data_IF_995319415262
#
_entry.id   IF_995319415262
#
_cell.length_a   1.000
_cell.length_b   1.000
_cell.length_c   1.000
_cell.angle_alpha   90.00
_cell.angle_beta   90.00
_cell.angle_gamma   90.00
#
_symmetry.space_group_name_H-M   'P 1'
#
loop_
_entity.id
_entity.type
_entity.pdbx_description
1 polymer ?
#
# COMPACT_ATOMS: atom_id res chain seq x y z
N UNK A 1 -30.49 -65.08 -10.03
CA UNK A 1 -29.21 -65.36 -9.73
C UNK A 1 -28.96 -63.70 -10.80
N UNK A 2 -29.07 -62.78 -10.14
CA UNK A 2 -28.38 -61.44 -9.29
C UNK A 2 -26.86 -61.30 -10.27
N UNK A 3 -26.60 -60.00 -10.72
CA UNK A 3 -27.06 -58.84 -10.70
C UNK A 3 -26.37 -58.63 -11.70
N UNK A 4 -27.38 -57.09 -12.04
CA UNK A 4 -26.46 -55.51 -12.42
C UNK A 4 -24.99 -55.32 -12.82
N UNK A 5 -24.99 -54.01 -13.31
CA UNK A 5 -23.50 -52.93 -13.85
C UNK A 5 -23.75 -52.76 -15.05
N UNK A 6 -24.69 -51.89 -15.45
CA UNK A 6 -24.52 -50.30 -15.29
C UNK A 6 -23.74 -49.30 -16.09
N UNK A 7 -24.14 -49.01 -17.35
CA UNK A 7 -23.67 -47.82 -18.41
C UNK A 7 -22.64 -47.06 -18.30
N UNK A 8 -21.53 -47.63 -18.85
CA UNK A 8 -20.16 -46.17 -18.87
C UNK A 8 -20.66 -45.73 -19.83
N UNK A 9 -21.41 -44.65 -19.66
CA UNK A 9 -21.92 -43.14 -20.32
C UNK A 9 -19.88 -42.39 -20.25
N UNK A 10 -19.56 -42.22 -21.33
CA UNK A 10 -18.47 -41.67 -21.56
C UNK A 10 -18.45 -39.67 -21.30
N UNK A 11 -18.65 -39.95 -20.05
CA UNK A 11 -18.98 -38.23 -19.61
C UNK A 11 -17.51 -37.17 -19.24
N UNK A 12 -17.12 -36.84 -20.56
CA UNK A 12 -16.11 -35.96 -20.67
C UNK A 12 -16.27 -34.85 -20.26
N UNK A 13 -15.90 -34.22 -19.25
CA UNK A 13 -16.19 -32.34 -18.30
C UNK A 13 -15.51 -32.11 -19.46
N UNK A 14 -16.19 -30.72 -19.50
CA UNK A 14 -15.61 -29.59 -20.27
C UNK A 14 -14.56 -28.92 -19.68
N UNK A 15 -13.68 -28.70 -20.00
CA UNK A 15 -12.53 -27.56 -20.22
C UNK A 15 -12.22 -27.41 -18.77
N UNK A 16 -11.57 -27.58 -18.03
CA UNK A 16 -10.84 -26.95 -17.40
C UNK A 16 -9.71 -26.01 -18.00
N UNK A 17 -10.74 -24.67 -18.02
CA UNK A 17 -10.07 -23.68 -18.21
C UNK A 17 -8.69 -23.47 -17.72
N UNK A 18 -7.52 -23.55 -17.71
CA UNK A 18 -6.37 -22.82 -17.44
C UNK A 18 -6.52 -21.93 -16.71
N UNK A 19 -6.47 -22.02 -15.59
CA UNK A 19 -5.91 -20.46 -15.05
C UNK A 19 -4.56 -20.03 -15.18
N UNK A 20 -4.21 -19.16 -16.80
CA UNK A 20 -3.22 -18.39 -16.99
C UNK A 20 -3.23 -17.57 -15.85
N UNK A 21 -2.34 -18.12 -14.62
CA UNK A 21 -1.43 -17.13 -14.09
C UNK A 21 -0.57 -16.33 -15.44
N UNK A 22 -1.08 -15.34 -15.62
CA UNK A 22 -0.17 -14.43 -16.33
C UNK A 22 0.80 -14.21 -15.19
N UNK A 23 1.60 -14.24 -15.03
CA UNK A 23 3.29 -14.22 -14.28
C UNK A 23 4.15 -13.59 -15.66
N UNK A 24 3.41 -12.92 -16.66
CA UNK A 24 4.24 -11.79 -17.79
C UNK A 24 3.79 -10.80 -17.74
N UNK A 25 3.08 -9.86 -16.74
CA UNK A 25 2.64 -8.85 -16.87
C UNK A 25 4.13 -7.55 -16.80
N UNK A 26 4.85 -7.95 -16.47
CA UNK A 26 6.26 -7.24 -16.43
C UNK A 26 6.65 -6.76 -17.68
N UNK A 27 6.09 -6.78 -18.89
CA UNK A 27 6.26 -6.58 -20.01
C UNK A 27 5.76 -5.76 -21.05
N UNK A 28 4.57 -5.41 -20.80
CA UNK A 28 4.15 -4.39 -21.22
C UNK A 28 4.72 -2.83 -21.36
N UNK A 29 5.10 -2.68 -22.89
CA UNK A 29 6.24 -1.77 -23.05
C UNK A 29 5.76 -0.35 -22.85
N UNK A 30 4.09 -0.05 -22.43
CA UNK A 30 3.48 1.29 -22.31
C UNK A 30 3.07 1.33 -20.78
N UNK A 31 3.75 0.50 -19.90
CA UNK A 31 3.35 0.83 -18.05
C UNK A 31 4.47 1.57 -17.76
N UNK A 32 4.43 2.70 -18.00
CA UNK A 32 5.21 3.91 -17.52
C UNK A 32 5.24 4.07 -16.15
N UNK A 33 4.68 3.90 -15.46
CA UNK A 33 4.76 3.56 -13.93
C UNK A 33 5.28 2.59 -13.19
N UNK A 34 5.24 1.37 -13.66
CA UNK A 34 5.69 -0.21 -13.08
C UNK A 34 7.15 0.09 -13.33
N UNK A 35 7.92 0.34 -14.88
CA UNK A 35 9.42 1.06 -15.12
C UNK A 35 9.80 1.94 -13.85
N UNK A 36 9.00 2.73 -13.95
CA UNK A 36 9.35 4.35 -13.03
C UNK A 36 9.45 3.50 -11.47
N UNK A 37 8.03 2.87 -11.04
CA UNK A 37 8.18 1.95 -9.65
C UNK A 37 9.51 0.88 -9.23
N UNK A 38 9.88 0.46 -10.11
CA UNK A 38 10.81 -0.73 -10.55
C UNK A 38 12.65 0.46 -10.36
N UNK A 39 12.25 1.46 -10.82
CA UNK A 39 13.36 2.20 -11.20
C UNK A 39 14.02 2.63 -9.38
N UNK A 40 12.39 3.21 -9.09
CA UNK A 40 12.44 3.87 -7.53
C UNK A 40 13.01 2.99 -6.47
N UNK A 41 12.60 1.40 -6.70
CA UNK A 41 12.95 0.60 -5.89
C UNK A 41 14.15 0.27 -5.94
N UNK A 42 15.20 0.17 -6.86
CA UNK A 42 16.19 0.02 -6.96
C UNK A 42 16.98 0.76 -6.59
N UNK A 43 16.35 2.29 -6.79
CA UNK A 43 17.75 3.36 -6.17
C UNK A 43 17.17 3.60 -4.50
N UNK A 44 16.08 3.32 -4.25
CA UNK A 44 16.03 3.08 -2.80
C UNK A 44 16.79 1.83 -2.03
N UNK A 45 17.00 0.82 -2.27
CA UNK A 45 17.85 -0.59 -1.72
C UNK A 45 19.24 -0.20 -2.04
N UNK A 46 19.45 0.75 -3.35
CA UNK A 46 20.76 0.92 -3.26
C UNK A 46 20.96 1.94 -2.32
N UNK A 47 20.73 3.09 -1.87
CA UNK A 47 20.42 3.99 -0.49
C UNK A 47 20.78 3.43 0.95
N UNK A 48 20.00 2.35 0.83
CA UNK A 48 19.64 1.82 1.75
C UNK A 48 21.28 0.81 2.39
N UNK A 49 21.52 0.07 1.47
CA UNK A 49 22.97 -0.63 0.96
C UNK A 49 24.46 0.40 1.31
N UNK A 50 23.87 1.91 1.02
CA UNK A 50 24.67 3.08 1.28
C UNK A 50 25.04 3.43 2.90
N UNK A 51 23.66 3.17 3.40
CA UNK A 51 23.02 4.16 4.48
C UNK A 51 23.01 6.04 4.00
N UNK A 52 22.69 5.98 2.87
CA UNK A 52 23.06 7.50 2.55
C UNK A 52 21.44 7.68 1.94
N UNK A 53 20.61 8.36 2.91
CA UNK A 53 19.36 9.52 2.77
C UNK A 53 19.46 10.27 2.01
N UNK A 54 20.32 10.99 2.15
CA UNK A 54 20.54 12.33 1.59
C UNK A 54 20.84 11.98 -0.08
N UNK A 55 21.09 10.80 -0.46
CA UNK A 55 21.64 10.75 -1.55
C UNK A 55 19.99 10.22 -2.53
N UNK A 56 19.28 9.16 -1.45
CA UNK A 56 18.15 9.12 -2.08
C UNK A 56 16.85 9.89 -3.09
N UNK A 57 17.29 10.99 -1.80
CA UNK A 57 15.83 12.08 -2.86
C UNK A 57 16.97 13.11 -3.63
N UNK A 58 17.79 12.81 -3.78
CA UNK A 58 18.11 13.61 -4.65
C UNK A 58 18.30 12.63 -6.47
N UNK A 59 18.51 11.08 -6.16
CA UNK A 59 18.58 10.27 -7.45
C UNK A 59 16.99 9.85 -7.64
N UNK A 60 16.36 10.29 -7.01
CA UNK A 60 14.49 9.86 -6.88
C UNK A 60 14.38 10.94 -7.32
N UNK A 61 14.35 12.39 -6.77
CA UNK A 61 13.95 13.48 -7.53
C UNK A 61 14.65 13.19 -9.29
N UNK A 62 15.79 13.02 -9.37
CA UNK A 62 16.34 12.72 -10.86
C UNK A 62 15.45 12.05 -11.88
N UNK A 63 14.89 10.58 -11.23
CA UNK A 63 14.36 9.80 -12.09
C UNK A 63 12.79 10.16 -12.16
N UNK A 64 12.16 10.84 -11.23
CA UNK A 64 10.90 11.60 -11.40
C UNK A 64 11.03 12.20 -12.82
N UNK A 65 11.94 13.34 -12.84
CA UNK A 65 11.44 13.79 -14.03
C UNK A 65 12.27 13.26 -15.43
N UNK A 66 13.05 12.59 -15.13
CA UNK A 66 13.15 11.47 -16.29
C UNK A 66 11.66 10.64 -16.76
N UNK A 67 11.24 10.17 -15.91
CA UNK A 67 10.51 9.46 -16.19
C UNK A 67 8.74 10.50 -16.30
N UNK A 68 9.16 11.81 -16.25
CA UNK A 68 7.96 12.78 -16.08
C UNK A 68 6.60 12.33 -15.11
N UNK A 69 7.07 11.75 -14.13
CA UNK A 69 5.94 11.38 -12.95
C UNK A 69 5.79 12.53 -12.02
N UNK A 70 4.24 12.55 -11.30
CA UNK A 70 3.83 13.63 -10.54
C UNK A 70 4.50 13.33 -8.81
N UNK A 71 3.98 14.26 -8.24
CA UNK A 71 4.55 14.26 -6.96
C UNK A 71 3.97 12.66 -5.88
N UNK A 72 2.33 12.55 -6.44
CA UNK A 72 2.02 10.80 -6.09
C UNK A 72 2.80 10.43 -5.96
N UNK A 73 2.57 10.14 -7.88
CA UNK A 73 3.36 8.80 -8.18
C UNK A 73 4.23 8.44 -7.71
N UNK A 74 5.27 9.97 -7.04
CA UNK A 74 6.80 9.34 -6.36
C UNK A 74 6.33 8.84 -5.15
N UNK A 75 5.33 9.47 -4.29
CA UNK A 75 5.48 9.11 -3.45
C UNK A 75 4.50 7.85 -2.46
N UNK A 76 3.57 7.78 -4.02
CA UNK A 76 3.27 5.76 -3.96
C UNK A 76 4.81 5.19 -3.80
N UNK A 77 5.18 5.57 -4.98
CA UNK A 77 6.20 4.33 -5.37
C UNK A 77 7.66 4.27 -4.11
N UNK A 78 7.35 5.33 -3.46
CA UNK A 78 8.50 5.89 -2.35
C UNK A 78 8.30 4.75 -1.25
N UNK A 79 6.79 4.65 -1.33
CA UNK A 79 5.86 4.17 0.07
C UNK A 79 5.94 2.28 -0.24
N UNK A 80 5.92 2.00 -1.72
CA UNK A 80 6.00 1.08 -2.15
C UNK A 80 7.20 0.18 -1.73
N UNK A 81 8.44 0.77 -2.10
CA UNK A 81 9.75 0.60 -1.96
C UNK A 81 10.03 -0.04 -0.90
N UNK A 82 9.50 1.05 0.13
CA UNK A 82 9.70 1.12 2.21
C UNK A 82 9.05 -0.23 2.81
N UNK A 83 7.99 -0.44 2.26
CA UNK A 83 7.05 -1.83 2.77
C UNK A 83 7.08 -3.18 2.36
N UNK A 84 7.95 -2.93 0.70
CA UNK A 84 8.25 -4.61 0.36
C UNK A 84 9.57 -4.78 0.84
N UNK A 85 10.90 -3.56 1.44
CA UNK A 85 11.62 -3.75 2.47
C UNK A 85 11.05 -4.39 3.48
N UNK A 86 10.44 -3.87 4.35
CA UNK A 86 9.85 -4.16 5.66
C UNK A 86 9.17 -6.04 5.84
N UNK A 87 8.87 -6.49 4.57
CA UNK A 87 8.07 -7.71 4.16
C UNK A 87 9.14 -8.44 3.87
N UNK A 88 10.48 -8.35 3.03
CA UNK A 88 11.80 -8.79 2.32
C UNK A 88 12.66 -9.07 4.11
N UNK A 89 12.41 -8.05 4.95
CA UNK A 89 13.37 -8.02 6.22
C UNK A 89 12.39 -9.07 6.79
N UNK A 90 13.28 -10.02 7.38
CA UNK A 90 13.13 -11.43 7.66
C UNK A 90 12.68 -11.10 9.42
N UNK A 91 11.48 -12.00 9.43
CA UNK A 91 9.95 -11.81 10.18
C UNK A 91 9.49 -12.83 10.43
N UNK A 92 9.09 -13.36 11.77
CA UNK A 92 7.79 -14.09 12.05
C UNK A 92 6.96 -14.25 12.42
N UNK A 93 6.39 -13.28 13.25
CA UNK A 93 5.24 -12.43 12.98
C UNK A 93 4.64 -11.36 12.94
N UNK A 94 2.95 -10.86 12.72
CA UNK A 94 3.05 -9.60 12.54
C UNK A 94 3.58 -8.68 13.84
N UNK A 95 3.89 -8.47 14.30
CA UNK A 95 4.56 -7.95 15.49
C UNK A 95 5.69 -7.60 15.01
N UNK A 96 6.51 -8.46 14.31
CA UNK A 96 7.55 -8.05 13.70
C UNK A 96 7.83 -7.49 12.75
N UNK A 97 7.10 -8.05 11.71
CA UNK A 97 6.78 -7.03 10.50
C UNK A 97 6.37 -5.67 10.84
N UNK A 98 5.20 -5.15 11.76
CA UNK A 98 4.85 -4.18 11.98
C UNK A 98 6.34 -3.41 12.55
N UNK A 99 7.31 -3.76 13.43
CA UNK A 99 8.29 -2.96 14.18
C UNK A 99 9.73 -2.65 12.47
N UNK A 100 9.08 -3.91 11.93
CA UNK A 100 9.95 -3.29 10.56
C UNK A 100 9.83 -2.03 9.79
N UNK A 101 8.53 -2.33 9.31
CA UNK A 101 7.65 -1.09 8.71
C UNK A 101 7.58 0.07 9.23
N UNK A 102 7.70 0.21 10.92
CA UNK A 102 8.29 1.41 11.60
C UNK A 102 8.90 2.20 11.78
N UNK A 103 10.35 1.36 11.91
CA UNK A 103 11.64 1.28 11.71
C UNK A 103 11.72 1.93 10.50
N UNK A 104 11.87 1.78 9.02
CA UNK A 104 11.83 1.75 7.89
C UNK A 104 11.40 3.26 7.67
N UNK A 105 10.12 3.00 8.16
CA UNK A 105 9.36 4.48 7.82
C UNK A 105 10.00 5.51 8.31
N UNK A 106 10.32 5.34 10.25
CA UNK A 106 11.06 6.32 10.55
C UNK A 106 11.95 6.50 10.10
N UNK A 107 12.73 6.42 9.47
CA UNK A 107 14.53 6.35 9.20
C UNK A 107 14.22 6.65 7.54
N UNK A 108 13.21 6.59 7.13
CA UNK A 108 13.24 6.95 5.16
C UNK A 108 12.26 8.60 5.45
N UNK A 109 11.37 8.58 6.16
CA UNK A 109 10.44 10.12 6.39
C UNK A 109 10.79 10.85 6.20
N UNK A 110 11.86 11.39 5.85
CA UNK A 110 12.36 12.51 5.12
C UNK A 110 12.28 12.50 3.72
N UNK A 111 12.55 11.36 2.91
CA UNK A 111 12.44 11.04 1.61
C UNK A 111 11.09 11.11 1.24
N UNK A 112 9.95 10.68 2.15
CA UNK A 112 8.46 10.17 1.70
C UNK A 112 8.10 11.54 2.02
N UNK A 113 8.36 12.13 3.09
CA UNK A 113 8.12 13.66 2.93
C UNK A 113 8.62 15.08 2.15
N UNK A 114 9.61 14.23 1.18
CA UNK A 114 9.75 15.18 0.00
C UNK A 114 8.45 15.54 -0.62
N UNK A 115 8.33 14.17 -1.18
CA UNK A 115 7.12 13.90 -1.96
C UNK A 115 5.66 14.09 -1.39
N UNK A 116 5.39 13.93 0.09
CA UNK A 116 3.67 14.22 0.47
C UNK A 116 3.64 15.32 1.15
N UNK A 117 3.13 16.61 0.43
CA UNK A 117 3.43 18.12 0.41
C UNK A 117 1.99 18.13 0.67
N UNK A 118 1.22 17.77 0.19
CA UNK A 118 -0.98 18.07 0.03
C UNK A 118 -1.79 16.85 0.06
N UNK A 119 -2.74 17.06 0.42
CA UNK A 119 -3.88 15.57 0.73
C UNK A 119 -3.69 14.85 -0.35
N UNK A 120 -3.98 15.33 -1.63
CA UNK A 120 -3.50 14.31 -2.58
C UNK A 120 -2.62 13.34 -2.83
N UNK A 121 -1.20 13.49 -2.28
CA UNK A 121 -0.22 12.21 -2.22
C UNK A 121 -0.16 11.82 -0.70
N UNK A 122 -0.93 12.21 0.11
CA UNK A 122 -1.09 11.59 1.36
C UNK A 122 -1.95 10.60 1.06
N UNK A 123 -3.22 11.18 -0.14
CA UNK A 123 -4.21 9.79 0.17
C UNK A 123 -3.54 8.92 -1.29
N UNK A 124 -2.65 9.13 -2.06
CA UNK A 124 -2.09 7.81 -2.58
C UNK A 124 -1.38 7.07 -1.87
N UNK A 125 -0.69 7.92 -0.38
CA UNK A 125 -0.10 6.51 -0.03
C UNK A 125 -0.71 5.70 0.82
N UNK A 126 -1.87 6.22 1.26
CA UNK A 126 -3.03 5.36 1.88
C UNK A 126 -3.40 4.39 0.74
N UNK A 127 -3.80 4.87 -0.35
CA UNK A 127 -4.27 3.84 -1.65
C UNK A 127 -3.33 3.40 -2.17
N UNK A 128 -1.48 3.29 -2.28
CA UNK A 128 -0.96 2.57 -2.38
C UNK A 128 -1.21 1.38 -1.91
N UNK A 129 -0.69 1.33 -0.02
CA UNK A 129 -1.04 0.79 0.99
C UNK A 129 -1.98 -0.64 0.44
N UNK A 130 -3.33 0.24 0.68
CA UNK A 130 -4.05 -1.01 0.23
C UNK A 130 -4.12 -1.84 -0.72
N UNK A 131 -3.65 -1.03 -2.24
CA UNK A 131 -3.08 -2.43 -3.45
C UNK A 131 -2.33 -2.79 -2.92
N UNK A 132 -1.07 -2.65 -2.09
CA UNK A 132 -0.16 -3.39 -1.72
C UNK A 132 -0.42 -4.76 -0.87
N UNK A 133 -1.88 -4.36 0.23
CA UNK A 133 -2.46 -5.75 0.65
C UNK A 133 -3.20 -6.36 0.46
N UNK A 134 -4.20 -6.35 -0.91
CA UNK A 134 -4.80 -6.68 -1.74
C UNK A 134 -4.12 -7.46 -3.18
N UNK A 135 -2.52 -7.21 -3.88
CA UNK A 135 -2.39 -8.01 -4.63
C UNK A 135 -0.82 -8.44 -4.14
N UNK A 136 -0.18 -8.02 -3.49
CA UNK A 136 1.60 -8.69 -3.64
C UNK A 136 1.91 -9.16 -1.89
N UNK A 137 1.16 -8.32 -0.99
CA UNK A 137 1.47 -7.83 0.73
C UNK A 137 0.35 -8.85 1.66
N UNK A 138 -0.10 -9.85 1.37
CA UNK A 138 -1.27 -10.39 2.29
C UNK A 138 -1.42 -10.39 3.69
N UNK A 139 0.14 -10.45 3.59
CA UNK A 139 0.41 -10.09 5.37
C UNK A 139 0.11 -8.88 5.76
N UNK A 140 0.04 -7.63 5.30
CA UNK A 140 0.00 -6.65 5.64
C UNK A 140 -0.94 -6.59 5.71
N UNK A 141 -2.53 -6.95 5.36
CA UNK A 141 -3.76 -6.91 5.82
C UNK A 141 -4.06 -6.64 7.26
N UNK A 142 -3.78 -7.50 8.24
CA UNK A 142 -3.70 -7.12 9.68
C UNK A 142 -3.03 -6.24 9.99
N UNK A 143 -2.10 -5.29 9.58
CA UNK A 143 -1.85 -4.52 9.83
C UNK A 143 -1.96 -3.19 9.63
N UNK A 144 -3.26 -3.13 8.67
CA UNK A 144 -3.26 -2.05 7.70
C UNK A 144 -3.56 -0.54 9.05
N UNK A 145 -5.23 -1.17 9.60
CA UNK A 145 -4.96 0.06 10.76
C UNK A 145 -3.99 0.27 11.59
N UNK A 146 -3.00 -0.62 12.01
CA UNK A 146 -2.08 -0.15 13.04
C UNK A 146 -1.22 0.80 12.06
N UNK A 147 -0.56 0.32 10.74
CA UNK A 147 0.36 0.89 9.73
C UNK A 147 -0.16 2.58 9.41
N UNK A 148 -1.62 2.41 9.45
CA UNK A 148 -1.90 4.00 9.04
C UNK A 148 -2.29 4.68 10.21
N UNK A 149 -2.86 4.18 11.51
CA UNK A 149 -1.83 4.95 12.75
C UNK A 149 -0.97 5.87 13.12
N UNK A 150 -0.02 4.85 12.29
CA UNK A 150 1.65 5.20 12.43
C UNK A 150 1.60 6.36 11.30
N UNK A 151 1.04 6.19 10.57
CA UNK A 151 1.72 7.35 9.44
C UNK A 151 0.73 9.06 10.00
N UNK A 152 0.05 8.92 10.75
CA UNK A 152 -0.71 9.80 11.22
C UNK A 152 0.41 10.10 12.37
N UNK A 153 0.69 9.36 13.05
CA UNK A 153 1.41 9.86 14.29
C UNK A 153 2.67 10.42 13.66
N UNK A 154 3.73 10.52 12.47
CA UNK A 154 4.58 10.25 12.12
C UNK A 154 4.36 11.97 11.12
N UNK A 155 3.46 12.19 11.13
CA UNK A 155 2.91 13.16 10.32
C UNK A 155 3.37 12.98 9.12
N UNK A 156 3.04 11.94 8.24
CA UNK A 156 2.95 11.68 6.85
C UNK A 156 2.09 11.97 6.26
N UNK A 157 0.50 11.31 6.96
CA UNK A 157 -1.03 11.81 6.49
C UNK A 157 -1.70 12.53 7.78
N UNK A 158 -2.51 13.29 7.34
CA UNK A 158 -3.17 13.97 7.95
C UNK A 158 -4.36 13.62 8.40
N UNK A 159 -5.65 14.27 9.01
CA UNK A 159 -6.89 13.41 9.40
C UNK A 159 -7.74 13.75 8.32
N UNK A 160 -7.30 15.01 7.78
CA UNK A 160 -8.20 15.13 6.25
C UNK A 160 -8.02 14.80 5.14
N UNK A 161 -6.91 13.81 5.11
CA UNK A 161 -6.73 12.86 4.04
C UNK A 161 -7.64 11.29 4.16
N UNK A 162 -6.96 11.10 5.76
CA UNK A 162 -7.71 9.81 5.93
C UNK A 162 -9.05 9.76 5.68
N UNK A 163 -9.90 11.32 6.36
CA UNK A 163 -11.46 11.03 6.18
C UNK A 163 -12.23 11.33 4.31
N UNK A 164 -11.31 12.02 3.32
CA UNK A 164 -11.28 11.89 2.00
C UNK A 164 -11.10 10.63 1.29
N UNK A 165 -10.02 10.31 1.75
CA UNK A 165 -10.13 8.78 1.42
C UNK A 165 -11.29 8.14 1.49
N UNK A 166 -11.57 8.04 3.14
CA UNK A 166 -12.90 7.02 3.51
C UNK A 166 -14.14 7.34 2.39
N UNK A 167 -14.17 8.64 2.31
CA UNK A 167 -15.44 9.14 1.74
C UNK A 167 -15.16 8.79 0.19
N UNK A 168 -14.19 8.77 -0.31
CA UNK A 168 -13.90 8.15 -1.79
C UNK A 168 -14.40 7.00 -1.74
N UNK A 169 -13.92 5.75 -0.66
CA UNK A 169 -14.39 4.68 -0.79
C UNK A 169 -15.68 4.22 -0.11
N UNK A 170 -16.38 4.97 0.41
CA UNK A 170 -17.93 4.92 0.44
C UNK A 170 -18.45 4.54 -0.78
N UNK A 171 -18.23 5.22 -1.62
CA UNK A 171 -19.14 4.51 -3.11
C UNK A 171 -18.26 3.29 -3.54
N UNK A 172 -17.07 2.62 -3.14
CA UNK A 172 -16.30 1.81 -3.69
C UNK A 172 -17.11 0.00 -3.44
N UNK A 173 -16.83 -0.96 -3.89
CA UNK A 173 -17.59 -2.52 -3.97
C UNK A 173 -16.97 -2.71 -2.21
N UNK A 174 -17.95 -3.87 -1.58
CA UNK A 174 -17.49 -4.20 -0.65
C UNK A 174 -16.22 -4.94 -0.30
N UNK A 175 -15.21 -5.27 -1.37
CA UNK A 175 -13.67 -5.67 -1.01
C UNK A 175 -13.24 -4.39 -0.77
N UNK A 176 -13.26 -3.47 -1.07
CA UNK A 176 -12.29 -2.08 -0.96
C UNK A 176 -12.68 -1.57 -0.04
N UNK A 177 -13.75 -2.11 0.75
CA UNK A 177 -14.27 -1.26 2.00
C UNK A 177 -13.58 -1.91 3.04
N UNK A 178 -12.89 -3.14 3.12
CA UNK A 178 -12.43 -4.16 4.33
C UNK A 178 -11.14 -2.93 4.82
N UNK A 179 -10.41 -2.06 4.45
CA UNK A 179 -9.73 -1.65 5.35
C UNK A 179 -10.01 0.08 5.64
N UNK A 180 -11.09 -0.11 5.25
CA UNK A 180 -11.77 1.35 5.87
C UNK A 180 -12.69 1.03 7.08
N UNK A 181 -13.38 -0.63 6.87
CA UNK A 181 -13.49 -0.84 8.17
C UNK A 181 -12.79 -1.18 8.95
N UNK A 182 -11.74 -1.49 8.89
CA UNK A 182 -10.53 -1.79 9.83
C UNK A 182 -10.24 -0.57 10.03
N UNK A 183 -10.02 0.11 9.60
CA UNK A 183 -9.87 1.61 9.98
C UNK A 183 -11.09 2.72 11.23
N UNK A 184 -12.49 2.29 10.91
CA UNK A 184 -13.34 2.97 11.68
C UNK A 184 -13.38 2.92 12.83
N UNK A 185 -12.53 2.28 13.70
CA UNK A 185 -12.59 2.76 15.16
C UNK A 185 -11.52 3.91 15.22
N UNK A 186 -10.34 4.06 14.51
CA UNK A 186 -9.62 5.13 14.83
C UNK A 186 -9.88 6.40 14.68
N UNK A 187 -10.58 6.74 12.78
CA UNK A 187 -11.72 7.11 11.75
C UNK A 187 -12.90 8.04 13.66
N UNK A 188 -13.05 7.18 13.75
CA UNK A 188 -14.08 8.11 14.64
C UNK A 188 -14.16 8.49 15.86
N UNK A 189 -12.90 7.55 16.84
CA UNK A 189 -11.78 8.37 17.97
C UNK A 189 -11.43 9.80 17.16
N UNK A 190 -10.58 9.99 15.88
CA UNK A 190 -10.55 11.53 15.56
C UNK A 190 -11.53 12.63 15.38
N UNK A 191 -12.93 11.92 14.59
CA UNK A 191 -13.78 12.71 15.02
C UNK A 191 -14.28 13.15 16.32
N UNK A 192 -14.63 12.43 17.41
CA UNK A 192 -15.33 12.47 18.47
C UNK A 192 -13.68 13.67 19.14
N UNK A 193 -12.79 13.63 18.84
CA UNK A 193 -11.76 14.60 19.52
C UNK A 193 -11.82 15.91 18.65
N UNK A 194 -11.78 16.16 17.30
CA UNK A 194 -12.25 16.95 16.81
C UNK A 194 -13.15 17.98 17.33
N UNK A 195 -14.83 17.68 17.86
CA UNK A 195 -15.74 18.39 17.85
C UNK A 195 -15.57 18.48 19.34
N UNK A 196 -14.73 18.05 20.40
CA UNK A 196 -14.19 17.98 21.48
C UNK A 196 -13.44 19.98 21.56
N UNK A 197 -12.67 19.85 20.74
CA UNK A 197 -11.73 21.19 20.56
C UNK A 197 -12.25 22.10 20.33
N UNK A 198 -13.14 22.23 18.90
CA UNK A 198 -13.98 23.26 18.73
C UNK A 198 -15.11 23.52 19.81
N UNK A 199 -15.21 22.55 20.40
CA UNK A 199 -16.31 23.45 21.75
C UNK A 199 -15.86 23.86 22.70
N UNK A 200 -14.42 23.74 23.36
CA UNK A 200 -13.52 24.48 24.00
C UNK A 200 -13.39 25.70 23.40
N UNK A 201 -13.18 26.41 22.15
CA UNK A 201 -12.67 27.48 21.42
C UNK A 201 -14.29 28.57 21.91
N UNK A 202 -14.80 28.41 21.83
CA UNK A 202 -16.33 29.27 21.80
C UNK A 202 -17.37 29.12 23.30
N UNK A 203 -16.07 28.77 24.25
CA UNK A 203 -16.21 28.89 25.82
C UNK A 203 -15.57 30.07 26.46
#
# INVERSE_FOLDING_TARGET
MFDDDIEDESNFPPSADSINTDADDANDPNDDYGYFEREVEVTFLRAIKKNKVEVATFELKSLRLAYNMDSADCAGAVFHSMMRLAVDTPHNSASELYRNAASIITKWKGVLGFYVKHIDEQIEVIMKFEEMCQEDYAELVPLFAQILHFLYDKDVVQEDAILRWGEEKAGADESDKVYLIQSEAFIQWRKEASEEEDEEEDS
#
